data_IF_849957990219
#
_entry.id   IF_849957990219
#
_cell.length_a   1.000
_cell.length_b   1.000
_cell.length_c   1.000
_cell.angle_alpha   90.00
_cell.angle_beta   90.00
_cell.angle_gamma   90.00
#
_symmetry.space_group_name_H-M   'P 1'
#
loop_
_entity.id
_entity.type
_entity.pdbx_description
1 polymer ?
#
# COMPACT_ATOMS: atom_id res chain seq x y z
N UNK A 1 -21.53 -15.59 25.78
CA UNK A 1 -19.77 -15.71 25.02
C UNK A 1 -19.61 -16.06 23.41
N UNK A 2 -19.41 -14.97 23.17
CA UNK A 2 -19.58 -14.66 21.80
C UNK A 2 -18.64 -16.04 20.87
N UNK A 3 -19.15 -16.52 20.14
CA UNK A 3 -18.48 -17.87 19.40
C UNK A 3 -17.36 -16.99 18.84
N UNK A 4 -16.15 -17.88 18.50
CA UNK A 4 -15.01 -17.80 18.52
C UNK A 4 -14.72 -17.54 16.48
N UNK A 5 -15.67 -17.91 15.70
CA UNK A 5 -16.13 -17.68 14.64
C UNK A 5 -16.42 -16.13 13.79
N UNK A 6 -17.25 -15.88 14.67
CA UNK A 6 -18.13 -14.40 15.22
C UNK A 6 -17.28 -13.49 15.51
N UNK A 7 -16.49 -13.49 16.16
CA UNK A 7 -14.97 -12.79 16.57
C UNK A 7 -14.05 -12.72 15.63
N UNK A 8 -13.65 -13.40 15.05
CA UNK A 8 -12.93 -13.84 13.56
C UNK A 8 -13.35 -12.75 12.34
N UNK A 9 -14.11 -12.85 12.23
CA UNK A 9 -15.74 -12.21 11.19
C UNK A 9 -15.23 -10.68 11.41
N UNK A 10 -15.55 -10.52 12.67
CA UNK A 10 -15.61 -9.16 13.10
C UNK A 10 -13.89 -8.86 13.28
N UNK A 11 -12.92 -8.96 13.33
CA UNK A 11 -11.34 -8.76 13.54
C UNK A 11 -11.26 -8.43 11.93
N UNK A 12 -11.65 -9.51 10.69
CA UNK A 12 -11.83 -9.48 9.38
C UNK A 12 -12.18 -8.10 8.71
N UNK A 13 -13.05 -7.92 9.21
CA UNK A 13 -14.32 -6.72 8.77
C UNK A 13 -13.61 -5.21 9.29
N UNK A 14 -12.89 -5.43 10.77
CA UNK A 14 -12.12 -3.95 11.28
C UNK A 14 -10.56 -4.14 10.29
N UNK A 15 -10.16 -4.94 10.32
CA UNK A 15 -9.23 -5.14 9.26
C UNK A 15 -8.92 -4.36 7.82
N UNK A 16 -10.15 -4.60 7.26
CA UNK A 16 -10.45 -4.15 6.05
C UNK A 16 -10.79 -3.10 6.16
N UNK A 17 -11.46 -2.70 6.97
CA UNK A 17 -11.89 -1.37 7.45
C UNK A 17 -10.54 -0.26 7.09
N UNK A 18 -9.60 -1.08 7.98
CA UNK A 18 -8.41 0.01 8.35
C UNK A 18 -7.58 -0.03 7.17
N UNK A 19 -7.60 -1.44 6.48
CA UNK A 19 -6.51 -1.40 5.11
C UNK A 19 -7.36 -1.02 3.91
N UNK A 20 -8.18 -0.67 3.97
CA UNK A 20 -9.19 0.22 3.10
C UNK A 20 -8.77 1.58 3.06
N UNK A 21 -8.71 2.47 3.84
CA UNK A 21 -8.27 3.81 4.80
C UNK A 21 -6.94 3.58 4.25
N UNK A 22 -5.80 3.11 4.55
CA UNK A 22 -4.38 3.54 4.46
C UNK A 22 -4.55 3.11 2.36
N UNK A 23 -5.18 2.62 1.89
CA UNK A 23 -5.39 2.04 0.32
C UNK A 23 -5.43 4.01 0.03
N UNK A 24 -6.65 4.26 0.64
CA UNK A 24 -7.23 5.77 0.14
C UNK A 24 -6.00 6.57 0.09
N UNK A 25 -5.57 6.31 1.67
CA UNK A 25 -4.14 7.03 1.42
C UNK A 25 -3.18 7.25 0.25
N UNK A 26 -2.79 6.17 -0.01
CA UNK A 26 -1.57 5.05 -1.36
C UNK A 26 -1.79 6.07 -2.43
N UNK A 27 -3.36 5.99 -2.72
CA UNK A 27 -3.70 5.91 -3.81
C UNK A 27 -3.83 7.61 -4.28
N UNK A 28 -4.52 8.72 -2.92
CA UNK A 28 -3.78 10.00 -3.57
C UNK A 28 -2.43 10.16 -3.18
N UNK A 29 -1.45 9.35 -2.90
CA UNK A 29 -0.25 9.43 -3.36
C UNK A 29 0.47 9.23 -4.36
N UNK A 30 -0.01 8.49 -5.40
CA UNK A 30 0.32 8.08 -6.68
C UNK A 30 -0.62 8.87 -7.69
N UNK A 31 -1.50 9.36 -7.32
CA UNK A 31 -2.04 10.13 -8.03
C UNK A 31 -1.38 11.95 -8.37
N UNK A 32 -0.93 12.41 -7.20
CA UNK A 32 -0.42 13.21 -6.84
C UNK A 32 1.02 13.01 -7.94
N UNK A 33 1.71 11.81 -7.62
CA UNK A 33 2.81 11.66 -8.11
C UNK A 33 2.62 11.54 -10.09
N UNK A 34 1.42 11.09 -10.56
CA UNK A 34 1.24 10.67 -11.78
C UNK A 34 0.51 12.04 -12.48
N UNK A 35 0.14 13.13 -11.58
CA UNK A 35 -0.29 14.17 -11.98
C UNK A 35 0.55 15.31 -11.94
N UNK A 36 1.73 14.97 -11.59
CA UNK A 36 2.52 16.25 -11.23
C UNK A 36 2.58 17.34 -10.04
N UNK A 37 1.73 17.00 -9.19
CA UNK A 37 0.77 18.21 -8.18
C UNK A 37 2.05 18.86 -8.09
N UNK A 38 1.75 20.21 -7.21
CA UNK A 38 2.67 21.13 -6.56
C UNK A 38 3.53 19.96 -5.63
N UNK A 39 2.97 19.47 -4.78
CA UNK A 39 3.27 18.84 -3.61
C UNK A 39 3.24 17.18 -3.81
N UNK A 40 3.95 16.28 -3.95
CA UNK A 40 3.81 14.97 -3.89
C UNK A 40 4.80 14.01 -2.89
N UNK A 41 4.28 13.19 -2.32
CA UNK A 41 4.71 12.14 -1.45
C UNK A 41 4.87 11.05 -1.87
N UNK A 42 5.81 10.83 -1.72
CA UNK A 42 6.41 9.06 -2.27
C UNK A 42 7.68 8.29 -1.69
N UNK A 43 7.78 7.13 -1.29
CA UNK A 43 8.32 6.51 -1.14
C UNK A 43 8.36 5.02 -1.49
N UNK A 44 9.66 4.40 -1.83
CA UNK A 44 8.86 2.55 -1.69
C UNK A 44 8.14 2.37 -1.04
N UNK A 45 8.18 2.23 0.48
CA UNK A 45 7.01 1.76 1.28
C UNK A 45 5.47 2.18 0.57
N UNK A 46 5.05 3.36 -0.15
CA UNK A 46 3.86 3.76 -0.73
C UNK A 46 3.83 2.63 -1.66
N UNK A 47 4.92 2.56 -2.70
CA UNK A 47 4.76 1.63 -4.13
C UNK A 47 4.28 -0.36 -3.27
N UNK A 48 5.66 -0.34 -2.27
CA UNK A 48 5.16 -2.13 -1.51
C UNK A 48 3.73 -1.51 -1.38
N UNK A 49 3.33 -0.87 -0.88
CA UNK A 49 1.82 -1.35 0.02
C UNK A 49 0.80 -1.39 -1.14
N UNK A 50 0.70 -0.69 -2.39
CA UNK A 50 0.18 -0.53 -3.45
C UNK A 50 0.07 -1.97 -3.71
N UNK A 51 1.02 -2.57 -4.25
CA UNK A 51 1.64 -3.82 -4.67
C UNK A 51 1.41 -4.90 -4.05
N UNK A 52 0.71 -4.75 -2.68
CA UNK A 52 1.14 -5.93 -1.90
C UNK A 52 -0.37 -5.81 -1.24
N UNK A 53 -1.48 -5.39 -1.43
CA UNK A 53 -3.08 -4.55 -1.29
C UNK A 53 -3.99 -5.84 -1.86
N UNK A 54 -3.57 -6.35 -2.89
CA UNK A 54 -4.60 -7.64 -3.21
C UNK A 54 -4.03 -8.91 -2.66
N UNK A 55 -3.08 -8.97 -2.20
CA UNK A 55 -2.72 -10.12 -0.78
C UNK A 55 -3.26 -10.34 -0.19
N UNK A 56 -2.99 -8.85 0.59
CA UNK A 56 -4.03 -8.70 2.27
C UNK A 56 -5.25 -9.11 1.53
N UNK A 57 -5.78 -8.33 0.79
CA UNK A 57 -7.18 -8.07 0.56
C UNK A 57 -8.01 -9.78 0.07
N UNK A 58 -6.90 -10.66 -0.15
CA UNK A 58 -7.34 -12.25 -1.11
C UNK A 58 -7.60 -12.66 0.80
N UNK A 59 -6.56 -12.39 1.41
CA UNK A 59 -6.82 -13.68 2.83
C UNK A 59 -7.49 -13.03 3.96
N UNK A 60 -7.90 -11.80 4.32
CA UNK A 60 -8.77 -10.96 4.84
C UNK A 60 -10.10 -11.56 3.78
N UNK A 61 -10.35 -11.90 2.86
CA UNK A 61 -11.67 -12.58 2.11
C UNK A 61 -11.71 -14.04 2.27
N UNK A 62 -10.27 -14.40 2.16
CA UNK A 62 -10.18 -16.13 2.56
C UNK A 62 -10.72 -16.27 4.13
N UNK A 63 -10.15 -15.91 4.78
CA UNK A 63 -10.28 -16.03 6.02
C UNK A 63 -12.20 -15.76 6.77
N UNK A 64 -12.79 -14.84 6.47
CA UNK A 64 -14.19 -14.73 5.90
C UNK A 64 -15.29 -16.07 5.36
N UNK A 65 -14.22 -16.55 3.95
CA UNK A 65 -14.88 -17.03 3.14
C UNK A 65 -15.08 -18.80 4.26
N UNK A 66 -13.59 -18.94 4.33
CA UNK A 66 -13.59 -20.37 5.71
C UNK A 66 -14.04 -20.47 6.61
N UNK A 67 -14.28 -19.34 7.17
CA UNK A 67 -15.41 -19.10 8.52
C UNK A 67 -16.48 -19.45 8.04
N UNK A 68 -17.35 -18.93 7.05
CA UNK A 68 -18.45 -18.73 6.73
C UNK A 68 -19.17 -20.45 6.62
N UNK A 69 -18.42 -20.55 5.20
CA UNK A 69 -18.76 -21.78 4.18
C UNK A 69 -18.09 -23.24 4.83
N UNK A 70 -17.02 -23.57 5.61
CA UNK A 70 -16.52 -24.25 6.60
C UNK A 70 -15.09 -25.00 5.16
N UNK A 71 -14.88 -24.15 4.41
CA UNK A 71 -14.42 -25.23 3.13
C UNK A 71 -13.37 -24.65 2.66
N UNK A 72 -12.33 -24.91 1.90
CA UNK A 72 -11.07 -24.32 1.32
C UNK A 72 -11.50 -23.85 -0.28
N UNK A 73 -10.82 -22.57 -1.04
CA UNK A 73 -11.36 -22.24 -2.23
C UNK A 73 -10.87 -23.28 -3.03
N UNK A 74 -11.40 -23.65 -4.27
CA UNK A 74 -10.80 -25.10 -4.89
C UNK A 74 -9.01 -24.43 -5.85
N UNK A 75 -9.32 -22.88 -6.04
CA UNK A 75 -7.70 -22.85 -6.60
C UNK A 75 -7.39 -21.51 -5.34
N UNK A 76 -7.17 -21.87 -4.21
CA UNK A 76 -6.10 -21.35 -3.26
C UNK A 76 -4.92 -21.10 -3.53
N UNK A 77 -4.27 -21.75 -4.03
CA UNK A 77 -2.73 -22.54 -3.76
C UNK A 77 -2.23 -21.74 -5.02
N UNK A 78 -3.21 -21.55 -6.38
CA UNK A 78 -2.70 -20.49 -7.22
C UNK A 78 -3.07 -19.14 -7.38
N UNK A 79 -3.67 -18.47 -6.61
CA UNK A 79 -4.47 -16.95 -6.29
C UNK A 79 -3.31 -16.69 -5.27
N UNK A 80 -2.96 -17.43 -4.28
CA UNK A 80 -1.38 -17.63 -3.28
C UNK A 80 -0.59 -16.78 -4.23
N UNK A 81 -0.09 -18.09 -4.93
CA UNK A 81 1.07 -18.03 -5.48
C UNK A 81 1.40 -16.48 -6.33
N UNK A 82 0.32 -16.22 -7.07
CA UNK A 82 0.35 -14.98 -8.14
C UNK A 82 0.26 -13.94 -7.07
N UNK A 83 -0.71 -13.47 -6.12
CA UNK A 83 -0.53 -12.53 -5.60
C UNK A 83 0.92 -12.48 -4.55
N UNK A 84 1.32 -13.75 -3.54
CA UNK A 84 2.50 -13.44 -3.30
C UNK A 84 3.83 -12.55 -4.28
N UNK A 85 3.74 -13.51 -5.47
CA UNK A 85 4.71 -13.35 -6.50
C UNK A 85 4.68 -11.93 -6.58
N UNK A 86 3.72 -10.87 -6.71
CA UNK A 86 3.26 -9.83 -7.20
C UNK A 86 3.93 -8.73 -5.67
N UNK A 87 3.65 -9.45 -4.61
CA UNK A 87 4.21 -8.72 -3.35
C UNK A 87 6.14 -8.71 -3.67
N UNK A 88 6.15 -9.98 -3.44
CA UNK A 88 7.75 -10.38 -3.68
C UNK A 88 8.13 -8.95 -5.05
N UNK A 89 8.17 -9.01 -6.44
CA UNK A 89 8.53 -8.55 -7.02
C UNK A 89 8.63 -6.89 -6.97
N UNK A 90 7.54 -6.57 -6.36
CA UNK A 90 6.90 -5.46 -5.48
C UNK A 90 7.92 -4.58 -4.34
N UNK A 91 8.45 -5.82 -3.55
CA UNK A 91 9.67 -5.50 -2.69
C UNK A 91 10.76 -5.23 -3.28
N UNK A 92 11.13 -5.89 -4.31
CA UNK A 92 12.81 -6.09 -5.37
C UNK A 92 12.59 -4.37 -6.13
N UNK A 93 11.56 -4.23 -6.99
CA UNK A 93 11.17 -2.77 -7.55
C UNK A 93 11.06 -1.99 -6.88
N UNK A 94 10.64 -1.61 -5.46
CA UNK A 94 10.79 -0.64 -4.51
C UNK A 94 11.71 0.21 -4.41
N UNK A 95 12.55 -0.30 -4.50
CA UNK A 95 14.58 0.10 -4.49
C UNK A 95 14.73 1.25 -5.65
N UNK A 96 14.65 0.12 -6.85
CA UNK A 96 15.15 0.87 -8.35
C UNK A 96 14.11 2.76 -8.60
N UNK A 97 12.24 1.73 -8.06
CA UNK A 97 11.81 3.12 -8.56
C UNK A 97 11.35 4.20 -7.76
N UNK A 98 11.58 3.80 -6.18
CA UNK A 98 12.09 5.04 -5.56
C UNK A 98 13.39 6.05 -6.03
N UNK A 99 14.19 5.48 -6.15
CA UNK A 99 15.53 6.30 -6.47
C UNK A 99 15.29 7.07 -8.01
N UNK A 100 14.09 6.37 -8.76
CA UNK A 100 13.93 6.27 -10.27
C UNK A 100 13.19 8.11 -9.89
N UNK A 101 11.88 7.71 -8.76
CA UNK A 101 10.88 8.59 -9.06
C UNK A 101 11.69 10.23 -8.10
N UNK A 102 13.10 9.97 -7.31
CA UNK A 102 13.78 11.01 -6.24
C UNK A 102 14.19 11.42 -7.56
N UNK A 103 15.21 10.81 -8.59
CA UNK A 103 15.80 11.59 -9.16
C UNK A 103 14.91 12.55 -10.08
N UNK A 104 13.98 12.06 -10.77
CA UNK A 104 13.29 12.39 -11.79
C UNK A 104 12.74 13.90 -11.34
N UNK A 105 11.66 13.91 -9.87
CA UNK A 105 11.11 15.09 -9.17
C UNK A 105 12.66 16.28 -9.39
N UNK A 106 13.79 15.72 -8.94
CA UNK A 106 15.01 16.64 -8.57
C UNK A 106 15.21 17.00 -9.90
N UNK A 107 14.81 16.18 -11.17
CA UNK A 107 15.36 16.77 -12.20
C UNK A 107 14.27 18.05 -12.94
N UNK A 108 13.11 17.66 -12.33
CA UNK A 108 11.88 18.67 -12.76
C UNK A 108 11.97 20.12 -11.83
N UNK A 109 13.04 19.97 -11.24
CA UNK A 109 12.91 21.34 -10.51
C UNK A 109 12.87 21.14 -8.80
N UNK A 110 12.05 19.93 -8.30
CA UNK A 110 11.04 19.74 -7.12
C UNK A 110 12.58 19.48 -5.71
N UNK A 111 12.18 20.38 -4.61
CA UNK A 111 12.62 20.61 -3.66
C UNK A 111 12.06 19.19 -2.54
N UNK A 112 13.40 18.61 -2.01
CA UNK A 112 13.13 17.47 -1.05
C UNK A 112 13.26 18.29 0.09
N UNK A 113 11.64 18.00 1.33
CA UNK A 113 11.43 18.18 2.58
C UNK A 113 12.24 17.15 3.16
N UNK A 114 12.80 17.94 4.90
CA UNK A 114 13.59 17.09 5.76
C UNK A 114 12.55 16.45 6.29
N UNK A 115 12.59 15.13 6.20
CA UNK A 115 11.95 13.78 6.76
C UNK A 115 11.79 14.29 8.17
N UNK A 116 10.60 14.15 8.69
CA UNK A 116 10.47 14.22 10.23
C UNK A 116 10.61 12.69 10.71
N UNK A 117 10.71 11.21 10.53
CA UNK A 117 11.19 10.27 10.61
C UNK A 117 12.02 9.74 9.49
N UNK A 118 13.05 8.30 9.72
CA UNK A 118 13.22 7.25 9.20
C UNK A 118 12.25 6.90 8.05
N UNK A 119 11.18 6.40 8.62
CA UNK A 119 9.89 5.95 8.59
C UNK A 119 8.82 6.56 7.45
N UNK A 120 9.22 7.81 7.81
CA UNK A 120 8.38 8.53 6.95
C UNK A 120 8.53 8.66 5.13
N UNK A 121 7.32 8.79 4.48
CA UNK A 121 7.85 9.19 3.02
C UNK A 121 8.46 10.61 2.41
N UNK A 122 9.04 10.43 1.61
CA UNK A 122 9.78 12.02 0.95
C UNK A 122 8.47 12.78 0.74
N UNK A 123 8.51 13.78 1.30
CA UNK A 123 7.54 14.74 0.63
C UNK A 123 8.25 15.45 -0.33
N UNK A 124 7.52 16.33 -1.72
CA UNK A 124 8.82 16.82 -2.67
C UNK A 124 7.78 17.92 -2.79
N UNK A 125 8.35 19.46 -2.99
CA UNK A 125 7.16 20.50 -3.30
C UNK A 125 8.00 21.11 -4.42
N UNK A 126 7.32 22.22 -5.21
CA UNK A 126 7.75 22.74 -6.51
C UNK A 126 7.94 24.36 -5.98
N UNK A 127 7.45 24.93 -4.63
CA UNK A 127 8.12 26.04 -4.18
C UNK A 127 8.33 25.92 -2.37
N UNK A 128 8.80 26.45 -2.31
CA UNK A 128 9.91 26.49 -0.74
C UNK A 128 7.99 26.83 -0.27
N UNK A 129 7.27 27.73 -0.28
CA UNK A 129 5.97 28.35 0.53
C UNK A 129 5.28 27.11 1.19
N UNK A 130 5.13 25.91 0.21
CA UNK A 130 4.56 24.80 0.59
C UNK A 130 5.21 23.87 1.62
N UNK A 131 6.16 24.22 2.07
CA UNK A 131 6.59 23.56 3.54
C UNK A 131 5.41 24.11 4.52
N UNK A 132 5.09 22.80 5.22
CA UNK A 132 4.33 22.50 6.12
C UNK A 132 5.86 22.63 7.22
#
# INVERSE_FOLDING_TARGET
MLNNKIIRIICAILILALMSFSMFIVSEYLISLVLMDDKITFSSSVFMTFFSFPLVLYYIVFIVFVNVVGRYPKHHDSFNKYFCSIALVSIVLSFPTSLYVHYKLKSDGYLVCPRISWKSPNTYVKDIKLYD
#
